data_IF_551550840835
#
_entry.id   IF_551550840835
#
_cell.length_a   1.000
_cell.length_b   1.000
_cell.length_c   1.000
_cell.angle_alpha   90.00
_cell.angle_beta   90.00
_cell.angle_gamma   90.00
#
_symmetry.space_group_name_H-M   'P 1'
#
loop_
_entity.id
_entity.type
_entity.pdbx_description
1 polymer ?
#
# COMPACT_ATOMS: atom_id res chain seq x y z
N UNK A 1 3.95 21.04 -7.58
CA UNK A 1 5.44 20.57 -7.51
C UNK A 1 6.33 20.51 -8.63
N UNK A 2 6.76 21.72 -9.71
CA UNK A 2 7.06 21.42 -10.32
C UNK A 2 8.64 20.84 -10.88
N UNK A 3 9.22 20.17 -9.23
CA UNK A 3 10.42 19.15 -9.63
C UNK A 3 10.62 18.23 -9.53
N UNK A 4 9.19 17.55 -9.40
CA UNK A 4 8.86 15.98 -8.75
C UNK A 4 9.13 15.26 -10.45
N UNK A 5 9.47 14.37 -10.48
CA UNK A 5 9.72 13.41 -11.58
C UNK A 5 9.27 11.73 -11.42
N UNK A 6 9.38 11.30 -10.52
CA UNK A 6 9.32 10.03 -9.87
C UNK A 6 8.12 9.57 -9.04
N UNK A 7 7.07 9.78 -9.35
CA UNK A 7 5.96 9.44 -8.14
C UNK A 7 5.87 7.87 -8.02
N UNK A 8 6.60 7.08 -6.37
CA UNK A 8 6.15 5.97 -5.86
C UNK A 8 5.08 6.62 -5.03
N UNK A 9 3.74 5.27 -5.34
CA UNK A 9 2.70 5.02 -5.31
C UNK A 9 2.69 4.03 -4.25
N UNK A 10 1.59 3.60 -3.12
CA UNK A 10 1.06 2.46 -2.60
C UNK A 10 -0.19 1.97 -3.51
N UNK A 11 -0.76 0.86 -2.91
CA UNK A 11 -1.58 0.39 -3.36
C UNK A 11 -3.05 0.39 -2.38
N UNK A 12 -2.97 -0.50 -1.34
CA UNK A 12 -3.69 -0.62 -0.58
C UNK A 12 -4.08 0.55 0.05
N UNK A 13 -5.28 0.93 -0.03
CA UNK A 13 -5.54 2.15 0.60
C UNK A 13 -5.11 3.71 -0.28
N UNK A 14 -4.49 3.65 -0.80
CA UNK A 14 -3.96 4.53 -1.79
C UNK A 14 -4.61 4.67 -3.16
N UNK A 15 -4.00 3.93 -4.51
CA UNK A 15 -4.92 3.61 -5.70
C UNK A 15 -6.53 2.85 -5.29
N UNK A 16 -6.47 1.31 -4.74
CA UNK A 16 -7.49 0.64 -4.23
C UNK A 16 -8.12 0.81 -2.47
N UNK A 17 -9.09 0.37 -2.66
CA UNK A 17 -9.95 0.06 -0.99
C UNK A 17 -10.52 -1.69 -1.01
N UNK A 18 -9.00 -2.58 -0.45
CA UNK A 18 -9.44 -3.24 -0.59
C UNK A 18 -9.84 -4.30 0.99
N UNK A 19 -10.87 -3.03 1.39
CA UNK A 19 -11.04 -2.98 2.56
C UNK A 19 -12.39 -4.72 2.46
N UNK A 20 -13.06 -5.24 1.79
CA UNK A 20 -13.67 -6.12 1.98
C UNK A 20 -12.88 -7.80 1.65
N UNK A 21 -11.90 -7.51 0.76
CA UNK A 21 -11.11 -8.55 0.21
C UNK A 21 -10.21 -8.83 1.76
N UNK A 22 -9.18 -8.04 1.98
CA UNK A 22 -8.66 -8.41 3.62
C UNK A 22 -9.24 -8.63 4.46
N UNK A 23 -10.00 -8.27 4.79
CA UNK A 23 -10.93 -8.15 6.17
C UNK A 23 -11.30 -9.92 5.93
N UNK A 24 -12.44 -10.03 4.60
CA UNK A 24 -12.73 -11.68 4.88
C UNK A 24 -11.54 -12.33 4.81
N UNK A 25 -10.35 -12.37 4.34
CA UNK A 25 -9.57 -13.06 4.18
C UNK A 25 -8.77 -13.49 5.33
N UNK A 26 -8.71 -12.18 6.60
CA UNK A 26 -8.35 -12.21 7.81
C UNK A 26 -9.68 -13.01 8.75
N UNK A 27 -10.52 -12.39 8.19
CA UNK A 27 -11.87 -12.98 8.65
C UNK A 27 -11.75 -15.34 8.96
N UNK A 28 -11.13 -15.26 7.53
CA UNK A 28 -11.19 -16.92 7.15
C UNK A 28 -9.96 -17.56 8.09
N UNK A 29 -8.58 -16.54 8.04
CA UNK A 29 -8.01 -17.21 8.93
C UNK A 29 -8.15 -17.51 10.25
N UNK A 30 -8.45 -16.25 11.17
CA UNK A 30 -9.20 -16.43 12.46
C UNK A 30 -10.40 -17.60 12.93
N UNK A 31 -10.92 -17.97 11.81
CA UNK A 31 -12.11 -18.73 11.61
C UNK A 31 -11.59 -20.62 12.06
N UNK A 32 -9.85 -20.44 11.47
CA UNK A 32 -9.36 -22.06 11.37
C UNK A 32 -9.06 -22.02 13.16
N UNK A 33 -8.77 -20.62 13.71
CA UNK A 33 -8.30 -20.81 15.18
C UNK A 33 -9.70 -21.00 15.91
N UNK A 34 -10.87 -20.67 15.03
CA UNK A 34 -12.38 -20.68 16.20
C UNK A 34 -12.70 -19.38 16.68
N UNK A 35 -11.82 -18.55 16.47
CA UNK A 35 -12.10 -16.84 16.66
C UNK A 35 -13.12 -16.59 15.64
N UNK A 36 -14.50 -15.98 16.24
CA UNK A 36 -15.14 -15.68 15.11
C UNK A 36 -15.32 -14.00 15.07
N UNK A 37 -15.20 -13.62 14.07
CA UNK A 37 -15.65 -11.99 13.80
C UNK A 37 -16.75 -11.52 13.60
N UNK A 38 -17.52 -10.67 13.81
CA UNK A 38 -18.80 -10.73 12.74
C UNK A 38 -19.04 -9.29 12.11
N UNK A 39 -18.38 -8.40 12.66
CA UNK A 39 -18.02 -6.85 11.91
C UNK A 39 -16.45 -6.70 11.19
N UNK A 40 -16.51 -7.25 9.90
CA UNK A 40 -15.29 -6.59 9.15
C UNK A 40 -14.45 -5.51 9.57
N UNK A 41 -15.27 -4.16 10.13
CA UNK A 41 -14.36 -3.01 10.19
C UNK A 41 -13.25 -2.91 11.40
N UNK A 42 -13.88 -4.05 12.12
CA UNK A 42 -13.05 -4.59 13.48
C UNK A 42 -11.39 -5.34 13.08
N UNK A 43 -11.37 -5.54 11.48
CA UNK A 43 -10.35 -6.04 11.10
C UNK A 43 -9.77 -4.81 10.13
N UNK A 44 -10.21 -3.79 9.78
CA UNK A 44 -9.75 -2.45 8.71
C UNK A 44 -7.79 -3.06 9.59
N UNK A 45 -7.58 -2.61 10.66
CA UNK A 45 -6.09 -2.37 11.28
C UNK A 45 -5.31 -2.98 10.36
N UNK A 46 -5.76 -4.70 9.73
CA UNK A 46 -4.89 -5.03 9.16
C UNK A 46 -4.29 -5.04 8.01
N UNK A 47 -4.89 -3.51 7.54
CA UNK A 47 -4.92 -3.20 6.09
C UNK A 47 -3.66 -1.95 6.04
N UNK A 48 -2.32 -2.35 5.29
CA UNK A 48 -1.15 -1.86 5.33
C UNK A 48 -0.57 -2.14 5.95
N UNK A 49 -0.37 -2.82 7.58
CA UNK A 49 1.08 -3.12 7.97
C UNK A 49 1.15 -4.82 7.25
N UNK A 50 2.45 -5.01 7.48
CA UNK A 50 2.79 -6.61 7.66
C UNK A 50 1.64 -7.81 8.33
N UNK A 51 1.13 -8.66 7.52
CA UNK A 51 0.08 -9.58 8.97
C UNK A 51 0.56 -10.01 9.28
N UNK A 52 1.60 -10.56 9.58
CA UNK A 52 1.81 -11.48 10.87
C UNK A 52 2.27 -10.79 11.70
N UNK A 53 2.87 -9.39 11.46
CA UNK A 53 2.86 -8.25 12.71
C UNK A 53 1.66 -8.07 13.37
N UNK A 54 0.85 -7.87 12.46
CA UNK A 54 -0.76 -7.71 13.06
C UNK A 54 -1.36 -8.86 13.48
N UNK A 55 -0.80 -10.09 13.31
CA UNK A 55 -1.64 -11.29 13.86
C UNK A 55 -1.27 -11.86 15.39
N UNK A 56 0.14 -11.14 15.21
CA UNK A 56 0.83 -11.26 16.63
C UNK A 56 0.45 -9.61 17.81
N UNK A 57 0.29 -8.75 16.96
CA UNK A 57 -0.12 -7.93 17.42
C UNK A 57 -1.41 -7.93 18.19
N UNK A 58 -2.40 -7.58 17.68
CA UNK A 58 -3.56 -7.76 17.58
C UNK A 58 -4.62 -9.19 18.37
N UNK A 59 -4.14 -10.21 17.69
CA UNK A 59 -4.73 -11.71 18.58
C UNK A 59 -3.63 -12.29 19.28
N UNK A 60 -2.26 -11.66 19.85
CA UNK A 60 -1.07 -12.55 20.57
C UNK A 60 -1.24 -13.94 20.01
N UNK A 61 -0.91 -14.22 18.75
CA UNK A 61 -0.51 -14.97 17.97
C UNK A 61 1.40 -15.51 18.28
N UNK A 62 1.83 -16.50 18.20
CA UNK A 62 3.12 -16.95 18.56
C UNK A 62 3.58 -16.65 16.95
N UNK A 63 4.46 -16.93 16.75
CA UNK A 63 5.39 -16.88 15.56
C UNK A 63 4.70 -17.81 14.42
N UNK A 64 4.68 -19.18 14.86
CA UNK A 64 3.94 -20.42 14.59
C UNK A 64 2.32 -20.22 14.26
N UNK A 65 1.75 -19.58 15.09
CA UNK A 65 0.53 -19.30 14.76
C UNK A 65 0.13 -18.55 13.41
N UNK A 66 0.56 -17.40 13.51
CA UNK A 66 0.88 -15.83 12.65
C UNK A 66 1.35 -16.79 11.16
N UNK A 67 2.17 -17.64 10.80
CA UNK A 67 2.78 -17.70 9.61
C UNK A 67 1.65 -19.08 10.02
N UNK A 68 0.94 -19.88 10.34
CA UNK A 68 -0.57 -20.88 9.86
C UNK A 68 -1.34 -19.69 9.14
N UNK A 69 -1.47 -18.69 9.90
CA UNK A 69 -2.63 -17.81 10.09
C UNK A 69 -1.85 -16.77 8.10
N UNK A 70 -1.20 -16.51 8.65
CA UNK A 70 -0.75 -15.86 7.35
C UNK A 70 -1.06 -16.74 5.95
N UNK A 71 -0.74 -17.99 6.15
CA UNK A 71 -1.20 -19.60 5.00
C UNK A 71 -2.55 -19.41 4.87
N UNK A 72 -3.84 -19.63 5.85
CA UNK A 72 -5.40 -19.30 5.58
C UNK A 72 -5.73 -17.96 5.18
N UNK A 73 -5.01 -16.92 5.41
CA UNK A 73 -5.66 -15.55 4.87
C UNK A 73 -4.93 -15.68 3.26
N UNK A 74 -3.90 -16.27 2.72
CA UNK A 74 -3.54 -16.75 1.28
C UNK A 74 -4.48 -17.60 0.88
N UNK A 75 -4.89 -18.35 1.43
CA UNK A 75 -5.79 -19.45 0.85
C UNK A 75 -7.45 -18.87 0.17
N UNK A 76 -8.06 -17.90 1.09
CA UNK A 76 -8.96 -17.33 0.68
C UNK A 76 -8.35 -16.00 -0.40
N UNK A 77 -7.27 -15.28 0.09
CA UNK A 77 -6.71 -13.62 -0.73
C UNK A 77 -6.66 -14.07 -1.94
N UNK A 78 -5.95 -15.40 -2.16
CA UNK A 78 -5.79 -15.49 -3.92
C UNK A 78 -6.50 -15.94 -4.81
N UNK A 79 -7.53 -16.63 -4.01
CA UNK A 79 -8.98 -17.03 -5.09
C UNK A 79 -9.60 -15.96 -5.35
N UNK A 80 -10.41 -15.07 -4.27
CA UNK A 80 -11.44 -14.47 -4.13
C UNK A 80 -11.07 -12.78 -3.53
N UNK A 81 -10.76 -12.73 -2.35
CA UNK A 81 -10.20 -11.88 -1.27
C UNK A 81 -9.66 -10.73 -2.61
N UNK A 82 -8.84 -11.38 -3.16
CA UNK A 82 -7.71 -10.12 -3.90
C UNK A 82 -8.71 -9.48 -5.63
N UNK A 83 -9.61 -9.76 -5.45
CA UNK A 83 -11.13 -9.30 -6.06
C UNK A 83 -12.02 -8.70 -5.88
N UNK A 84 -12.06 -9.22 -4.02
CA UNK A 84 -12.96 -7.89 -3.51
C UNK A 84 -12.17 -6.72 -3.22
N UNK A 85 -12.14 -6.25 -4.06
CA UNK A 85 -11.51 -4.52 -4.09
C UNK A 85 -12.20 -3.97 -5.04
N UNK A 86 -12.15 -2.52 -4.33
CA UNK A 86 -12.60 -1.10 -5.51
C UNK A 86 -11.32 -0.51 -6.22
N UNK A 87 -11.20 0.69 -7.14
CA UNK A 87 -10.70 1.46 -6.84
C UNK A 87 -11.21 3.11 -6.28
N UNK A 88 -10.09 3.87 -6.05
CA UNK A 88 -11.13 5.24 -5.65
C UNK A 88 -10.94 5.86 -6.38
N UNK A 89 -12.30 6.62 -6.90
CA UNK A 89 -12.72 7.21 -7.40
C UNK A 89 -11.99 8.22 -7.67
N UNK A 90 -11.71 8.74 -9.05
CA UNK A 90 -10.52 9.63 -9.87
C UNK A 90 -9.26 9.52 -9.87
N UNK A 91 -8.56 8.06 -9.47
CA UNK A 91 -7.23 7.64 -10.23
C UNK A 91 -6.75 7.42 -11.10
N UNK A 92 -7.39 6.94 -11.89
CA UNK A 92 -7.47 6.46 -13.37
C UNK A 92 -7.49 8.10 -14.02
N UNK A 93 -7.81 9.24 -13.65
CA UNK A 93 -7.65 10.77 -14.16
C UNK A 93 -6.22 11.25 -13.68
N UNK A 94 -6.36 11.18 -11.90
CA UNK A 94 -4.85 11.11 -11.94
C UNK A 94 -3.85 10.80 -12.43
N UNK A 95 -3.97 9.54 -12.71
CA UNK A 95 -2.73 8.65 -12.76
C UNK A 95 -2.20 9.27 -14.49
N UNK A 96 -3.10 8.94 -14.81
CA UNK A 96 -3.00 9.71 -16.89
C UNK A 96 -2.58 11.24 -16.75
N UNK A 97 -3.04 11.98 -15.89
CA UNK A 97 -2.54 13.47 -15.86
C UNK A 97 -0.75 13.60 -15.28
N UNK A 98 -0.75 12.52 -14.49
CA UNK A 98 0.25 12.33 -14.06
C UNK A 98 1.77 12.46 -15.19
N UNK A 99 1.34 11.12 -16.01
CA UNK A 99 1.48 10.78 -17.28
C UNK A 99 1.84 11.77 -18.43
N UNK A 100 0.80 12.75 -18.58
CA UNK A 100 0.27 13.41 -19.22
C UNK A 100 1.60 14.58 -18.99
N UNK A 101 2.02 14.87 -17.79
CA UNK A 101 3.19 15.49 -17.85
C UNK A 101 4.51 15.65 -17.56
N UNK A 102 5.00 14.19 -18.44
CA UNK A 102 5.75 13.42 -18.64
C UNK A 102 6.56 12.59 -16.96
N UNK A 103 5.50 12.73 -15.91
CA UNK A 103 6.09 12.00 -14.52
C UNK A 103 6.38 10.67 -15.13
N UNK A 104 7.01 10.09 -14.01
CA UNK A 104 7.43 8.66 -14.27
C UNK A 104 6.64 7.75 -12.87
N UNK A 105 6.06 7.34 -12.97
CA UNK A 105 4.54 6.48 -11.96
C UNK A 105 5.57 4.88 -11.53
N UNK A 106 5.70 4.82 -10.66
CA UNK A 106 6.26 3.14 -9.63
C UNK A 106 5.40 3.47 -8.72
N UNK A 107 5.01 1.74 -8.81
CA UNK A 107 4.65 1.34 -7.23
C UNK A 107 5.34 0.57 -6.49
N UNK A 108 5.13 1.76 -5.24
CA UNK A 108 5.92 0.82 -3.88
C UNK A 108 5.11 0.65 -2.97
N UNK A 109 4.53 -1.05 -2.76
CA UNK A 109 3.95 -1.60 -1.72
C UNK A 109 4.55 -2.25 -1.07
N UNK A 110 3.62 -2.98 0.51
CA UNK A 110 3.76 -3.47 1.32
C UNK A 110 3.36 -5.06 0.67
N UNK A 111 2.47 -4.75 0.06
CA UNK A 111 1.98 -6.22 -0.87
C UNK A 111 2.54 -7.11 -1.83
N UNK A 112 2.79 -8.38 -1.48
CA UNK A 112 3.84 -9.10 -2.44
C UNK A 112 3.78 -8.98 -3.71
N UNK A 113 4.66 -8.50 -4.51
CA UNK A 113 4.51 -7.83 -5.70
C UNK A 113 3.57 -9.22 -6.48
N UNK A 114 3.29 -10.53 -7.19
CA UNK A 114 2.29 -11.07 -7.75
C UNK A 114 0.78 -10.74 -8.20
N UNK A 115 0.64 -10.16 -6.31
CA UNK A 115 -0.65 -10.34 -6.34
C UNK A 115 -0.87 -8.24 -6.49
N UNK A 116 0.36 -7.54 -6.29
CA UNK A 116 -0.31 -6.10 -7.02
C UNK A 116 0.11 -5.92 -8.24
N UNK A 117 -0.16 -6.84 -9.18
CA UNK A 117 0.63 -7.33 -10.60
C UNK A 117 -0.91 -7.41 -10.77
N UNK A 118 -1.39 -8.54 -9.78
CA UNK A 118 -2.67 -9.03 -10.79
C UNK A 118 -4.06 -7.94 -10.09
N UNK A 119 -3.89 -6.96 -8.70
CA UNK A 119 -4.43 -6.34 -8.56
C UNK A 119 -4.58 -5.22 -9.75
N UNK A 120 -3.45 -4.62 -10.22
CA UNK A 120 -3.16 -3.16 -11.14
C UNK A 120 -3.75 -4.35 -12.65
N UNK A 121 -3.52 -5.17 -12.76
CA UNK A 121 -4.15 -5.85 -14.34
C UNK A 121 -5.78 -5.90 -13.95
N UNK A 122 -6.07 -6.26 -12.95
CA UNK A 122 -8.14 -6.27 -12.61
C UNK A 122 -8.46 -5.32 -13.30
N UNK A 123 -8.00 -3.99 -12.87
CA UNK A 123 -8.46 -2.88 -12.52
C UNK A 123 -7.89 -2.04 -13.69
N UNK A 124 -6.99 -2.17 -14.73
CA UNK A 124 -6.14 -2.27 -15.90
C UNK A 124 -5.43 -0.34 -15.58
N UNK A 125 -4.74 -0.77 -13.82
CA UNK A 125 -3.93 0.08 -13.92
C UNK A 125 -2.49 0.26 -14.13
N UNK A 126 -2.26 -1.50 -14.84
CA UNK A 126 -0.23 -1.41 -14.97
C UNK A 126 -0.19 -0.83 -15.95
N UNK A 127 -0.48 -0.55 -17.17
CA UNK A 127 0.02 0.80 -18.22
C UNK A 127 0.45 1.70 -18.03
N UNK A 128 -0.01 2.11 -16.67
CA UNK A 128 0.53 3.96 -15.95
C UNK A 128 1.96 3.85 -15.78
N UNK A 129 2.39 2.49 -14.98
CA UNK A 129 3.46 1.84 -13.94
C UNK A 129 4.71 1.63 -15.14
N UNK A 130 5.88 2.40 -14.35
CA UNK A 130 7.21 1.68 -15.63
C UNK A 130 7.93 0.89 -14.64
N UNK A 131 7.38 0.83 -13.57
CA UNK A 131 7.72 -0.38 -12.39
C UNK A 131 6.97 -0.39 -11.24
N UNK A 132 6.64 -2.07 -11.03
CA UNK A 132 5.90 -2.41 -9.66
C UNK A 132 7.03 -3.01 -9.33
N UNK A 133 6.98 -2.28 -7.88
CA UNK A 133 7.55 -3.09 -6.35
C UNK A 133 6.40 -3.31 -5.27
N UNK A 134 6.99 -4.78 -5.17
CA UNK A 134 6.06 -4.98 -3.96
C UNK A 134 6.89 -5.72 -2.69
N UNK A 135 6.37 -6.57 -1.74
CA UNK A 135 6.89 -7.37 -0.50
C UNK A 135 7.45 -8.78 -1.57
N UNK A 136 8.55 -9.68 -0.81
CA UNK A 136 8.52 -10.94 -1.45
C UNK A 136 7.57 -11.72 -0.85
N UNK A 137 7.14 -12.89 -1.24
CA UNK A 137 6.73 -14.10 -0.72
C UNK A 137 7.18 -15.09 0.40
N UNK A 138 8.04 -14.94 0.39
CA UNK A 138 9.40 -15.24 1.65
C UNK A 138 9.26 -14.26 2.81
N UNK A 139 9.33 -12.85 2.67
CA UNK A 139 8.85 -11.95 4.09
C UNK A 139 10.71 -11.33 3.62
N UNK A 140 12.03 -11.67 3.09
CA UNK A 140 12.80 -11.13 2.28
C UNK A 140 13.08 -9.26 2.08
N UNK A 141 11.85 -9.28 1.60
CA UNK A 141 11.86 -7.71 1.34
C UNK A 141 10.30 -7.73 2.08
N UNK A 142 9.68 -6.95 2.96
CA UNK A 142 8.79 -6.81 4.07
C UNK A 142 8.45 -5.65 4.39
N UNK A 143 9.44 -4.67 4.97
CA UNK A 143 9.04 -3.07 4.73
C UNK A 143 8.95 -2.34 3.65
N UNK A 144 8.34 -1.56 3.97
CA UNK A 144 7.94 -0.29 3.48
C UNK A 144 9.50 0.42 2.97
N UNK A 145 10.01 0.82 4.05
CA UNK A 145 11.67 1.01 3.74
C UNK A 145 12.22 -0.07 2.71
N UNK A 146 12.08 -1.12 3.00
CA UNK A 146 13.18 -1.88 2.16
C UNK A 146 12.54 -2.14 0.65
N UNK A 147 11.34 -1.79 0.18
CA UNK A 147 10.30 -1.84 -1.12
C UNK A 147 10.50 -0.69 -1.71
N UNK A 148 10.78 0.50 -1.00
CA UNK A 148 11.39 1.96 -1.70
C UNK A 148 12.67 2.05 -2.11
N UNK A 149 13.33 1.16 -1.22
CA UNK A 149 14.68 1.47 -1.56
C UNK A 149 15.10 0.18 -2.86
N UNK A 150 14.54 -1.08 -2.82
CA UNK A 150 14.34 -1.65 -3.82
C UNK A 150 14.44 -1.01 -5.36
N UNK A 151 12.75 -0.44 -5.59
CA UNK A 151 12.22 0.43 -6.46
C UNK A 151 13.41 1.53 -7.00
N UNK A 152 14.03 2.45 -5.69
CA UNK A 152 14.95 3.47 -6.33
C UNK A 152 16.16 2.92 -6.76
N UNK A 153 16.55 2.01 -6.19
CA UNK A 153 17.83 1.18 -6.50
C UNK A 153 17.96 0.30 -7.67
N UNK A 154 16.77 -0.70 -8.16
CA UNK A 154 16.33 -1.20 -9.31
C UNK A 154 16.68 0.15 -10.86
N UNK A 155 15.94 1.00 -10.40
CA UNK A 155 15.51 2.07 -11.08
C UNK A 155 16.72 2.71 -11.57
N UNK A 156 17.62 2.64 -10.92
CA UNK A 156 18.77 4.01 -10.54
C UNK A 156 18.73 5.48 -10.63
N UNK A 157 17.45 5.57 -9.67
CA UNK A 157 17.11 6.69 -9.31
C UNK A 157 18.17 7.36 -8.30
N UNK A 158 19.35 8.16 -8.76
CA UNK A 158 19.99 8.89 -7.72
C UNK A 158 19.57 10.00 -7.43
N UNK A 159 19.04 10.69 -7.81
CA UNK A 159 18.13 12.26 -7.87
C UNK A 159 17.20 12.32 -7.13
N UNK A 160 17.22 12.09 -5.15
CA UNK A 160 16.06 11.33 -4.72
C UNK A 160 14.96 12.67 -4.33
N UNK A 161 16.32 14.13 -4.46
CA UNK A 161 15.18 15.10 -4.30
C UNK A 161 13.94 15.70 -5.23
N UNK A 162 13.71 14.48 -6.41
CA UNK A 162 12.95 14.45 -7.45
C UNK A 162 11.91 13.24 -7.31
N UNK A 163 11.91 12.80 -5.95
CA UNK A 163 11.12 11.56 -5.80
C UNK A 163 9.97 12.00 -4.63
N UNK A 164 8.70 11.47 -4.71
CA UNK A 164 7.58 11.68 -4.25
C UNK A 164 6.95 10.44 -3.65
N UNK A 165 7.27 9.94 -2.65
CA UNK A 165 5.88 9.04 -1.99
C UNK A 165 4.61 9.34 -1.75
N UNK A 166 3.87 8.63 -2.32
CA UNK A 166 2.33 9.15 -2.20
C UNK A 166 1.51 7.36 -1.15
N UNK A 167 1.35 7.75 -0.10
CA UNK A 167 0.34 6.79 0.96
C UNK A 167 -0.11 6.79 1.83
N UNK A 168 -0.95 6.27 2.11
CA UNK A 168 -2.35 6.50 3.28
C UNK A 168 -2.16 5.96 4.66
N UNK A 169 -0.61 5.58 4.85
CA UNK A 169 -0.14 5.19 6.39
C UNK A 169 1.12 4.98 6.88
N UNK A 170 1.22 5.68 7.80
CA UNK A 170 2.46 5.82 8.70
C UNK A 170 3.52 5.15 7.87
N UNK A 171 3.92 4.11 7.59
CA UNK A 171 4.76 3.27 6.98
C UNK A 171 5.00 4.19 5.53
N UNK A 172 4.09 4.23 5.14
CA UNK A 172 4.72 5.16 3.65
C UNK A 172 5.75 6.35 4.04
N UNK A 173 5.05 6.97 4.75
CA UNK A 173 5.98 8.08 5.30
C UNK A 173 7.24 7.95 5.99
N UNK A 174 7.15 7.02 6.92
CA UNK A 174 8.48 6.57 7.74
C UNK A 174 9.27 6.30 6.17
N UNK A 175 8.32 5.14 5.18
CA UNK A 175 9.90 4.70 4.51
C UNK A 175 10.28 5.59 3.61
N UNK A 176 9.75 6.62 2.96
CA UNK A 176 9.93 7.45 2.55
C UNK A 176 11.09 8.39 3.14
N UNK A 177 10.83 8.77 4.69
CA UNK A 177 12.03 9.41 5.13
C UNK A 177 12.99 8.57 5.66
N UNK A 178 13.17 7.23 6.10
CA UNK A 178 14.18 6.45 5.77
C UNK A 178 14.95 6.42 4.12
N UNK A 179 14.90 6.39 3.39
CA UNK A 179 15.34 6.56 2.10
C UNK A 179 15.40 7.83 1.04
N UNK A 180 15.32 9.03 2.47
CA UNK A 180 15.83 10.57 2.10
C UNK A 180 14.21 11.09 0.55
N UNK A 181 13.83 10.76 0.76
CA UNK A 181 12.81 10.81 -0.57
C UNK A 181 11.28 12.26 0.43
N UNK A 182 10.76 12.89 -0.23
CA UNK A 182 9.31 13.05 -0.14
C UNK A 182 8.48 12.75 0.21
N UNK A 183 7.58 12.72 0.91
CA UNK A 183 6.10 11.91 0.93
C UNK A 183 4.77 13.15 1.05
N UNK A 184 3.76 12.12 0.59
CA UNK A 184 2.27 12.65 0.69
C UNK A 184 1.29 11.31 1.53
N UNK A 185 0.74 12.04 2.79
CA UNK A 185 0.09 11.82 3.03
C UNK A 185 -1.63 11.33 2.08
N UNK A 186 -1.92 10.40 2.56
CA UNK A 186 -3.60 10.63 1.56
C UNK A 186 -4.71 10.31 3.06
N UNK A 187 -5.95 10.87 3.20
CA UNK A 187 -6.59 10.64 4.05
C UNK A 187 -7.77 9.85 3.64
N UNK A 188 -8.14 9.50 2.50
CA UNK A 188 -9.51 8.68 1.89
C UNK A 188 -8.98 7.27 2.24
N UNK A 189 -7.53 7.11 2.51
CA UNK A 189 -7.38 5.23 3.25
C UNK A 189 -7.81 5.52 4.18
N UNK A 190 -7.03 4.55 5.13
CA UNK A 190 -7.06 3.91 6.06
C UNK A 190 -6.25 4.29 7.31
N UNK A 191 -5.20 5.74 7.15
CA UNK A 191 -4.55 6.46 8.28
C UNK A 191 -4.80 8.06 8.59
N UNK A 192 -4.69 7.52 9.89
CA UNK A 192 -5.44 8.88 10.40
C UNK A 192 -4.82 10.24 9.56
N UNK A 193 -5.45 11.54 10.12
CA UNK A 193 -4.37 12.71 10.27
C UNK A 193 -3.29 12.54 11.08
N UNK A 194 -3.54 12.46 12.56
CA UNK A 194 -2.54 12.29 13.30
C UNK A 194 -1.54 11.17 13.31
N UNK A 195 -2.13 9.94 12.88
CA UNK A 195 -1.20 9.01 12.28
C UNK A 195 0.02 9.68 11.14
N UNK A 196 -0.61 9.94 9.96
CA UNK A 196 0.22 10.98 9.23
C UNK A 196 1.21 11.77 9.55
N UNK A 197 0.54 12.92 10.64
CA UNK A 197 1.21 14.06 11.07
C UNK A 197 2.73 13.71 11.90
N UNK A 198 2.11 12.32 13.10
CA UNK A 198 3.46 12.08 13.91
C UNK A 198 4.54 11.35 13.08
N UNK A 199 4.65 10.49 11.94
CA UNK A 199 4.95 9.68 11.22
C UNK A 199 6.38 11.20 10.10
N UNK A 200 5.52 12.11 10.12
CA UNK A 200 6.22 13.18 9.47
C UNK A 200 5.71 13.31 8.09
N UNK A 201 4.65 13.13 7.62
CA UNK A 201 4.27 13.60 6.30
C UNK A 201 4.68 14.80 5.89
N UNK A 202 5.66 15.59 4.33
CA UNK A 202 5.79 16.34 4.12
C UNK A 202 4.29 17.45 3.57
N UNK A 203 3.56 16.34 3.08
CA UNK A 203 2.39 16.80 2.69
C UNK A 203 1.26 15.85 3.22
N UNK A 204 -0.21 16.65 3.48
CA UNK A 204 -1.20 15.77 3.14
C UNK A 204 -2.55 16.18 2.99
N UNK A 205 -3.17 15.04 2.45
CA UNK A 205 -4.40 15.48 1.52
C UNK A 205 -5.50 15.15 1.68
N UNK A 206 -6.69 15.34 1.63
CA UNK A 206 -8.07 14.83 1.91
C UNK A 206 -8.17 13.85 1.10
N UNK A 207 -8.38 14.05 -0.38
CA UNK A 207 -9.23 13.41 -1.61
C UNK A 207 -8.09 13.14 -2.88
N UNK A 208 -8.34 12.64 -3.69
CA UNK A 208 -7.86 12.15 -4.96
C UNK A 208 -7.62 13.87 -5.87
N UNK A 209 -8.36 14.48 -5.77
CA UNK A 209 -8.20 16.09 -5.93
C UNK A 209 -7.46 16.92 -5.57
N UNK A 210 -7.60 17.31 -4.15
CA UNK A 210 -6.68 17.62 -3.57
C UNK A 210 -4.79 16.76 -3.63
N UNK A 211 -4.85 15.63 -3.73
CA UNK A 211 -3.07 15.17 -4.76
C UNK A 211 -3.26 15.69 -5.80
N UNK A 212 -4.39 15.75 -7.40
CA UNK A 212 -4.12 16.33 -8.13
C UNK A 212 -3.80 17.82 -8.12
N UNK A 213 -4.49 18.51 -7.54
CA UNK A 213 -3.81 19.70 -7.12
C UNK A 213 -2.14 19.93 -6.55
N UNK A 214 -2.16 19.50 -5.58
CA UNK A 214 -0.97 19.45 -5.34
C UNK A 214 0.26 19.48 -5.94
N UNK A 215 0.04 18.65 -7.11
CA UNK A 215 0.80 17.88 -7.93
C UNK A 215 0.91 18.55 -9.28
N UNK A 216 0.23 19.47 -9.54
CA UNK A 216 -0.12 20.41 -10.69
C UNK A 216 1.13 21.22 -10.76
#
# INVERSE_FOLDING_TARGET
MKNIRYILLDLDGTLTDPMIGITRSVQHALAFFGIKVHNLEELCPFIGPPLIDSFKEFYHFTDEQAQIALGKYREYFATKGIFENNEYEGIKDFLQSQVDQGRILMLATSKPEPFAKRILDHFKLSHYFTFIGGSTLDGSRSTKTDVIKYVLSTNKITDLSRVIMIGDRKHDIEGAKNNGISSVGVLYGYGSRTELEHAGADFIVEDVNGLKSLLL
#
